data_IF_638119091404
#
_entry.id   IF_638119091404
#
_cell.length_a   1.000
_cell.length_b   1.000
_cell.length_c   1.000
_cell.angle_alpha   90.00
_cell.angle_beta   90.00
_cell.angle_gamma   90.00
#
_symmetry.space_group_name_H-M   'P 1'
#
loop_
_entity.id
_entity.type
_entity.pdbx_description
1 polymer ?
#
# COMPACT_ATOMS: atom_id res chain seq x y z
N UNK A 1 -14.48 -17.84 25.89
CA UNK A 1 -14.45 -18.53 23.98
C UNK A 1 -14.04 -17.03 23.37
N UNK A 2 -12.83 -16.93 22.93
CA UNK A 2 -12.67 -15.25 22.14
C UNK A 2 -11.92 -15.50 21.17
N UNK A 3 -11.28 -15.16 19.82
CA UNK A 3 -12.75 -14.43 19.76
C UNK A 3 -13.05 -14.17 18.00
N UNK A 4 -14.10 -13.52 17.26
CA UNK A 4 -14.51 -13.18 16.22
C UNK A 4 -14.80 -11.54 16.36
N UNK A 5 -13.74 -10.84 16.48
CA UNK A 5 -13.76 -9.44 16.74
C UNK A 5 -14.65 -8.69 15.06
N UNK A 6 -14.07 -8.82 14.41
CA UNK A 6 -14.14 -8.80 12.53
C UNK A 6 -15.17 -9.42 12.13
N UNK A 7 -16.42 -9.42 11.41
CA UNK A 7 -16.39 -11.02 10.25
C UNK A 7 -16.28 -10.14 8.88
N UNK A 8 -16.44 -11.10 7.82
CA UNK A 8 -16.11 -10.99 6.35
C UNK A 8 -16.68 -9.64 5.74
N UNK A 9 -17.58 -9.38 6.67
CA UNK A 9 -18.45 -7.86 5.61
C UNK A 9 -17.46 -6.90 6.15
N UNK A 10 -17.26 -6.99 7.33
CA UNK A 10 -16.44 -5.78 7.79
C UNK A 10 -15.09 -5.62 7.17
N UNK A 11 -14.34 -6.71 6.55
CA UNK A 11 -13.40 -6.70 6.14
C UNK A 11 -13.27 -6.59 4.32
N UNK A 12 -14.67 -6.75 3.49
CA UNK A 12 -14.75 -6.59 2.34
C UNK A 12 -14.95 -5.28 2.19
N UNK A 13 -15.82 -4.36 2.56
CA UNK A 13 -15.66 -3.16 2.91
C UNK A 13 -14.60 -2.74 3.51
N UNK A 14 -13.89 -2.99 4.11
CA UNK A 14 -12.35 -2.69 4.73
C UNK A 14 -11.29 -2.48 3.53
N UNK A 15 -11.17 -2.96 2.00
CA UNK A 15 -10.64 -2.93 1.09
C UNK A 15 -10.09 -1.79 0.76
N UNK A 16 -11.03 -1.12 0.48
CA UNK A 16 -10.48 0.49 -0.36
C UNK A 16 -9.81 1.05 1.13
N UNK A 17 -10.13 0.96 2.13
CA UNK A 17 -9.21 1.61 2.90
C UNK A 17 -7.45 1.07 3.25
N UNK A 18 -7.44 -0.32 2.82
CA UNK A 18 -6.54 -0.96 2.67
C UNK A 18 -5.62 -0.52 1.54
N UNK A 19 -5.93 -0.97 0.07
CA UNK A 19 -5.55 -0.28 -1.00
C UNK A 19 -4.93 1.36 -0.86
N UNK A 20 -5.71 2.14 -0.31
CA UNK A 20 -5.33 3.80 -0.28
C UNK A 20 -4.14 3.80 1.12
N UNK A 21 -3.97 2.54 1.66
CA UNK A 21 -2.89 2.95 2.78
C UNK A 21 -3.61 4.00 3.95
N UNK A 22 -4.63 3.74 3.99
CA UNK A 22 -5.53 4.37 5.30
C UNK A 22 -5.95 4.00 6.72
N UNK A 23 -5.04 2.32 6.47
CA UNK A 23 -5.17 2.08 7.78
C UNK A 23 -4.00 1.71 8.82
N UNK A 24 -4.44 1.92 10.06
CA UNK A 24 -2.85 1.79 11.09
C UNK A 24 -2.35 0.57 11.41
N UNK A 25 -0.64 0.17 11.45
CA UNK A 25 -0.81 -0.91 11.48
C UNK A 25 -0.61 -2.32 12.08
N UNK A 26 -2.29 -2.01 13.49
CA UNK A 26 -1.76 -3.47 13.55
C UNK A 26 -3.51 -3.45 13.21
N UNK A 27 -4.13 -2.78 12.58
CA UNK A 27 -5.23 -3.10 11.64
C UNK A 27 -5.10 -3.45 10.07
N UNK A 28 -3.54 -3.24 9.74
CA UNK A 28 -3.25 -3.71 8.59
C UNK A 28 -2.73 -4.73 8.47
N UNK A 29 -2.43 -5.24 9.65
CA UNK A 29 -1.67 -6.76 9.99
C UNK A 29 -2.60 -7.97 10.11
N UNK A 30 -3.75 -7.19 10.62
CA UNK A 30 -5.11 -7.90 11.33
C UNK A 30 -5.92 -8.58 9.39
N UNK A 31 -5.93 -7.23 8.63
CA UNK A 31 -6.50 -7.21 7.54
C UNK A 31 -5.76 -8.40 6.26
N UNK A 32 -4.81 -8.19 6.55
CA UNK A 32 -3.67 -9.00 5.35
C UNK A 32 -3.36 -10.38 6.23
N UNK A 33 -3.66 -11.08 7.36
CA UNK A 33 -4.44 -12.21 7.65
C UNK A 33 -5.29 -12.70 6.97
N UNK A 34 -6.27 -11.87 7.07
CA UNK A 34 -7.28 -12.46 6.61
C UNK A 34 -7.32 -12.55 4.98
N UNK A 35 -6.79 -11.35 4.80
CA UNK A 35 -6.61 -11.65 3.30
C UNK A 35 -5.78 -12.31 2.58
N UNK A 36 -4.30 -12.91 3.50
CA UNK A 36 -4.41 -14.87 2.89
C UNK A 36 -4.87 -15.78 2.60
N UNK A 37 -6.04 -15.53 3.81
CA UNK A 37 -7.19 -17.19 3.47
C UNK A 37 -8.63 -16.47 2.79
N UNK A 38 -8.93 -15.50 2.36
CA UNK A 38 -10.04 -15.03 1.48
C UNK A 38 -9.98 -14.87 0.22
N UNK A 39 -10.50 -15.77 -0.79
CA UNK A 39 -10.43 -15.17 -2.15
C UNK A 39 -11.16 -13.81 -2.70
N UNK A 40 -12.17 -13.78 -2.15
CA UNK A 40 -13.23 -12.90 -2.31
C UNK A 40 -12.73 -11.27 -1.77
N UNK A 41 -11.85 -11.04 -0.76
CA UNK A 41 -11.20 -9.82 -0.49
C UNK A 41 -10.09 -9.43 -1.30
N UNK A 42 -9.39 -11.03 -1.95
CA UNK A 42 -8.44 -10.60 -2.81
C UNK A 42 -8.37 -9.83 -4.18
N UNK A 43 -9.74 -10.52 -5.18
CA UNK A 43 -10.20 -10.51 -6.22
C UNK A 43 -11.26 -8.94 -5.75
N UNK A 44 -11.38 -7.97 -4.31
CA UNK A 44 -12.24 -6.34 -4.30
C UNK A 44 -10.42 -5.67 -4.53
N UNK A 45 -9.73 -6.34 -3.75
CA UNK A 45 -8.43 -5.36 -3.49
C UNK A 45 -7.54 -5.53 -4.94
N UNK A 46 -8.06 -6.46 -5.87
CA UNK A 46 -7.24 -6.26 -7.28
C UNK A 46 -7.66 -5.37 -8.04
N UNK A 47 -9.38 -5.50 -8.03
CA UNK A 47 -10.17 -4.59 -8.83
C UNK A 47 -10.11 -2.86 -8.12
N UNK A 48 -9.90 -2.66 -6.72
CA UNK A 48 -9.47 -1.93 -6.24
C UNK A 48 -8.56 -1.16 -6.49
N UNK A 49 -7.33 -1.76 -6.72
CA UNK A 49 -5.80 -1.16 -7.31
C UNK A 49 -5.48 -0.40 -8.85
N UNK A 50 -6.50 -0.89 -9.74
CA UNK A 50 -6.41 -0.02 -11.02
C UNK A 50 -6.92 1.09 -10.54
N UNK A 51 -8.06 1.15 -10.02
CA UNK A 51 -8.39 2.55 -9.43
C UNK A 51 -7.48 3.29 -8.84
N UNK A 52 -6.54 2.72 -7.81
CA UNK A 52 -5.96 3.37 -6.94
C UNK A 52 -4.80 4.03 -7.74
N UNK A 53 -4.09 2.81 -8.50
CA UNK A 53 -2.75 3.33 -9.50
C UNK A 53 -3.61 5.24 -10.35
N UNK A 54 -4.22 4.73 -10.86
CA UNK A 54 -5.02 5.80 -11.58
C UNK A 54 -4.93 7.06 -10.71
N UNK A 55 -5.68 6.73 -9.66
CA UNK A 55 -5.34 8.43 -8.49
C UNK A 55 -4.37 9.04 -8.40
N UNK A 56 -3.08 8.02 -8.35
CA UNK A 56 -1.96 8.67 -8.59
C UNK A 56 -1.26 9.54 -9.59
N UNK A 57 -1.90 9.48 -10.58
CA UNK A 57 -1.39 9.93 -11.70
C UNK A 57 -2.26 11.18 -11.75
N UNK A 58 -3.75 11.04 -11.60
CA UNK A 58 -4.57 12.16 -11.53
C UNK A 58 -4.07 13.32 -10.58
N UNK A 59 -3.23 13.22 -9.58
CA UNK A 59 -2.58 14.28 -9.15
C UNK A 59 -2.04 15.46 -10.21
N UNK A 60 -2.42 16.95 -10.06
CA UNK A 60 -1.42 17.77 -10.46
C UNK A 60 0.30 17.68 -10.19
N UNK A 61 0.70 17.81 -11.19
CA UNK A 61 2.01 17.62 -11.00
C UNK A 61 2.55 18.65 -10.03
N UNK A 62 3.30 18.71 -9.20
CA UNK A 62 4.58 20.01 -8.42
C UNK A 62 5.35 19.65 -9.02
N UNK A 63 6.60 20.88 -9.11
CA UNK A 63 7.51 21.32 -9.24
C UNK A 63 8.72 21.43 -8.12
N UNK A 64 9.58 19.75 -8.09
CA UNK A 64 10.43 20.02 -6.96
C UNK A 64 11.34 20.90 -6.85
N UNK A 65 11.99 20.66 -5.34
CA UNK A 65 12.84 21.67 -5.48
C UNK A 65 13.92 21.34 -6.77
N UNK A 66 15.21 21.89 -7.40
CA UNK A 66 16.04 21.71 -8.39
C UNK A 66 17.28 20.67 -7.61
N UNK A 67 17.58 20.77 -6.28
CA UNK A 67 18.28 19.58 -5.53
C UNK A 67 18.22 18.36 -5.60
N UNK A 68 16.45 17.88 -5.60
CA UNK A 68 15.89 16.64 -5.00
C UNK A 68 16.09 15.70 -6.44
N UNK A 69 16.72 15.94 -7.39
CA UNK A 69 17.09 14.46 -8.22
C UNK A 69 18.65 14.07 -8.11
N UNK A 70 19.07 15.04 -7.59
CA UNK A 70 20.81 14.99 -7.19
C UNK A 70 20.49 14.14 -5.74
N UNK A 71 20.17 14.82 -5.32
CA UNK A 71 19.98 13.87 -3.55
C UNK A 71 19.40 12.29 -3.92
N UNK A 72 18.97 12.67 -4.66
CA UNK A 72 18.20 10.89 -4.57
C UNK A 72 18.96 9.80 -5.55
N UNK A 73 19.56 10.41 -6.29
CA UNK A 73 20.51 9.51 -7.12
C UNK A 73 22.02 9.46 -6.54
N UNK A 74 22.38 10.26 -5.05
CA UNK A 74 23.51 9.58 -4.84
C UNK A 74 23.16 9.32 -3.72
N UNK A 75 21.90 9.05 -3.22
CA UNK A 75 21.44 7.96 -1.91
C UNK A 75 21.84 6.38 -3.21
N UNK A 76 21.24 6.68 -4.47
CA UNK A 76 21.05 4.99 -5.04
C UNK A 76 22.19 4.75 -5.13
N UNK A 77 22.96 5.33 -5.89
CA UNK A 77 25.02 5.17 -6.37
C UNK A 77 25.50 4.35 -5.17
N UNK A 78 25.00 5.17 -3.90
CA UNK A 78 25.68 5.02 -2.97
C UNK A 78 25.33 3.24 -2.20
N UNK A 79 24.20 3.05 -2.23
CA UNK A 79 23.45 1.46 -1.95
C UNK A 79 24.25 0.90 -2.96
N UNK A 80 24.36 1.63 -3.90
CA UNK A 80 23.98 0.00 -5.17
C UNK A 80 26.26 -0.17 -5.22
N UNK A 81 26.90 1.06 -4.46
CA UNK A 81 28.06 0.52 -4.17
C UNK A 81 28.64 -0.32 -3.49
N UNK A 82 27.81 -0.17 -1.70
CA UNK A 82 27.74 -1.15 -0.70
C UNK A 82 27.07 -2.82 -1.14
N UNK A 83 26.25 -2.67 -1.61
CA UNK A 83 26.15 -3.52 -2.84
C UNK A 83 26.79 -5.27 -3.98
N UNK A 84 28.03 -4.03 -4.26
CA UNK A 84 29.02 -4.89 -4.97
C UNK A 84 30.04 -4.88 -4.28
N UNK A 85 30.21 -3.94 -2.93
CA UNK A 85 31.42 -4.37 -3.01
C UNK A 85 31.46 -5.90 -1.60
#
# INVERSE_FOLDING_TARGET
>A
MSPDRFDHEFWLESTGAYVLRAMHEPEEMEFERHLSACATCRDQVEELRAATDALALAAPPVVPSANLRARVMQVVEQEAALLRA
#
